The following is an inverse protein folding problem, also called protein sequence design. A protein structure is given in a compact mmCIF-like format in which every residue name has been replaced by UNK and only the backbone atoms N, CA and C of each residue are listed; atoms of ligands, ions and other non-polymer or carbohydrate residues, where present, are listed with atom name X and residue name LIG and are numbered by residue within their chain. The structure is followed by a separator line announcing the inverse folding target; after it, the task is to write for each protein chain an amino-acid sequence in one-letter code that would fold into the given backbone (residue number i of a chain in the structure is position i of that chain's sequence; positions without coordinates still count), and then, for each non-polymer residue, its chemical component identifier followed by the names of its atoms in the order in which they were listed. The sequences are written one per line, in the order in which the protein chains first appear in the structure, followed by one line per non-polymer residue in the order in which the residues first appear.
data_IF_728548638407
#
_entry.id   IF_728548638407
#
_cell.length_a   1.000
_cell.length_b   1.000
_cell.length_c   1.000
_cell.angle_alpha   90.00
_cell.angle_beta   90.00
_cell.angle_gamma   90.00
#
_symmetry.space_group_name_H-M   'P 1'
#
loop_
_entity.id
_entity.type
_entity.pdbx_description
1 polymer ?
#
# COMPACT_ATOMS: atom_id res chain seq x y z
N UNK A 1 1.47 -11.61 38.29
CA UNK A 1 1.22 -11.83 36.08
C UNK A 1 0.32 -10.62 35.85
N UNK A 2 0.78 -10.26 35.01
CA UNK A 2 -0.48 -9.03 34.50
C UNK A 2 -1.83 -10.01 33.90
N UNK A 3 -3.25 -9.61 34.09
CA UNK A 3 -4.02 -9.80 33.63
C UNK A 3 -5.27 -9.35 33.06
N UNK A 4 -5.94 -9.99 32.51
CA UNK A 4 -7.41 -8.89 31.71
C UNK A 4 -8.23 -9.39 32.82
N UNK A 5 -9.19 -8.37 33.39
CA UNK A 5 -9.80 -9.09 34.06
C UNK A 5 -11.43 -8.76 33.36
N UNK A 6 -12.77 -9.41 33.98
CA UNK A 6 -13.87 -9.24 33.17
C UNK A 6 -14.60 -9.35 34.10
N UNK A 7 -15.82 -8.84 35.01
CA UNK A 7 -16.17 -8.77 35.90
C UNK A 7 -17.73 -8.42 35.58
N UNK A 8 -19.39 -8.78 36.00
CA UNK A 8 -20.19 -8.10 35.68
C UNK A 8 -20.26 -6.54 36.51
N UNK A 9 -21.07 -6.19 35.38
CA UNK A 9 -21.64 -4.71 35.68
C UNK A 9 -22.46 -4.68 37.17
N UNK A 10 -22.35 -4.02 37.89
CA UNK A 10 -22.92 -3.89 39.02
C UNK A 10 -24.46 -3.14 38.72
N UNK A 11 -24.46 -2.25 37.58
CA UNK A 11 -25.92 -1.26 37.49
C UNK A 11 -26.40 -2.40 36.90
N UNK A 12 -27.78 -2.50 37.59
CA UNK A 12 -28.61 -3.55 36.63
C UNK A 12 -29.43 -2.87 35.66
N UNK A 13 -29.50 -1.18 35.47
CA UNK A 13 -30.03 -1.07 34.44
C UNK A 13 -29.23 -0.46 33.23
N UNK A 14 -27.46 -0.57 33.16
CA UNK A 14 -27.08 -0.76 32.08
C UNK A 14 -27.32 -1.74 30.92
N UNK A 15 -27.23 -1.21 29.79
CA UNK A 15 -27.26 -2.25 28.13
C UNK A 15 -26.02 -2.65 28.35
N UNK A 16 -24.91 -2.23 28.82
CA UNK A 16 -23.92 -3.09 29.19
C UNK A 16 -23.27 -4.03 30.38
N UNK A 17 -23.89 -5.37 30.05
CA UNK A 17 -23.90 -5.59 31.55
C UNK A 17 -22.44 -6.30 31.97
N UNK A 18 -21.36 -6.04 31.41
CA UNK A 18 -19.91 -6.22 31.33
C UNK A 18 -19.02 -5.24 31.86
N UNK A 19 -18.30 -5.20 33.02
CA UNK A 19 -16.55 -4.97 32.96
C UNK A 19 -15.82 -5.35 32.41
N UNK A 20 -14.81 -4.30 31.95
CA UNK A 20 -13.37 -5.07 30.98
C UNK A 20 -12.44 -4.63 31.39
N UNK A 21 -11.01 -4.47 32.17
CA UNK A 21 -10.50 -4.12 32.94
C UNK A 21 -8.67 -4.59 32.34
N UNK A 22 -8.36 -3.46 31.14
CA UNK A 22 -7.34 -4.02 30.43
C UNK A 22 -5.97 -3.11 31.51
N UNK A 23 -5.03 -4.22 31.56
CA UNK A 23 -3.89 -4.18 32.61
C UNK A 23 -2.90 -3.57 31.52
N UNK A 24 -3.48 -1.82 31.17
CA UNK A 24 -2.31 -1.06 30.91
C UNK A 24 -1.79 -0.27 31.35
N UNK A 25 -1.04 0.86 31.91
CA UNK A 25 -0.78 1.64 32.85
C UNK A 25 -1.11 1.75 33.75
N UNK A 26 -1.85 2.29 34.70
CA UNK A 26 -2.56 1.88 35.87
C UNK A 26 -3.67 1.16 35.90
N UNK A 27 -4.35 0.74 34.49
CA UNK A 27 -5.49 -0.16 34.21
C UNK A 27 -6.40 1.15 33.43
N UNK A 28 -6.80 -0.12 32.68
CA UNK A 28 -8.10 0.82 31.41
C UNK A 28 -9.65 0.27 32.18
N UNK A 29 -10.80 0.59 32.48
CA UNK A 29 -11.81 -0.12 32.31
C UNK A 29 -12.68 0.48 31.30
N UNK A 30 -13.97 -0.50 31.06
CA UNK A 30 -15.02 -0.21 29.99
C UNK A 30 -15.99 -1.15 30.69
N UNK A 31 -16.94 -0.46 30.32
CA UNK A 31 -18.59 -1.07 30.29
C UNK A 31 -18.63 -1.57 28.79
N UNK A 32 -18.77 -2.88 28.78
CA UNK A 32 -19.33 -3.90 27.01
C UNK A 32 -20.46 -4.88 27.13
N UNK A 33 -20.83 -5.46 26.12
CA UNK A 33 -21.80 -6.07 25.85
C UNK A 33 -21.56 -7.10 26.11
N UNK A 34 -20.11 -7.75 25.68
CA UNK A 34 -19.53 -9.30 26.13
C UNK A 34 -18.88 -9.41 27.13
N UNK A 35 -18.44 -10.92 27.37
CA UNK A 35 -17.07 -11.25 27.21
C UNK A 35 -15.44 -11.68 26.68
N UNK A 36 -16.54 -10.95 24.98
CA UNK A 36 -15.31 -11.58 24.01
C UNK A 36 -15.83 -11.20 22.58
N UNK A 37 -15.47 -10.20 21.84
CA UNK A 37 -15.91 -10.16 20.61
C UNK A 37 -15.74 -11.47 19.62
N UNK A 38 -16.99 -12.38 19.67
CA UNK A 38 -16.72 -13.94 19.18
C UNK A 38 -17.29 -13.44 17.69
N UNK A 39 -18.08 -12.67 17.61
CA UNK A 39 -19.56 -12.16 16.13
C UNK A 39 -19.47 -10.78 15.27
N UNK A 40 -19.13 -10.18 16.74
CA UNK A 40 -18.93 -8.92 16.11
C UNK A 40 -18.62 -8.15 17.08
N UNK A 41 -17.70 -6.80 16.73
CA UNK A 41 -17.11 -5.86 17.55
C UNK A 41 -17.76 -5.40 18.73
N UNK A 42 -17.42 -5.19 19.79
CA UNK A 42 -18.21 -4.87 20.67
C UNK A 42 -18.04 -3.40 21.30
N UNK A 43 -19.02 -3.03 21.33
CA UNK A 43 -19.15 -1.39 21.87
C UNK A 43 -17.94 -1.45 23.16
N UNK A 44 -17.33 -0.28 23.92
CA UNK A 44 -16.28 -0.62 24.60
C UNK A 44 -16.93 0.94 25.30
N UNK A 45 -17.87 1.58 26.52
CA UNK A 45 -17.90 2.17 27.01
C UNK A 45 -16.43 2.77 28.16
N UNK A 46 -15.51 3.90 27.77
CA UNK A 46 -14.85 4.39 29.03
C UNK A 46 -14.92 4.51 30.22
N UNK A 47 -14.60 3.87 31.09
CA UNK A 47 -15.31 4.64 32.63
C UNK A 47 -13.98 5.02 33.07
N UNK A 48 -14.06 5.38 34.85
CA UNK A 48 -12.70 5.50 35.26
C UNK A 48 -12.35 4.40 36.14
N UNK A 49 -11.27 4.36 36.67
CA UNK A 49 -11.13 3.16 37.72
C UNK A 49 -11.56 3.03 38.96
N UNK A 50 -12.13 4.05 39.49
CA UNK A 50 -13.09 4.13 40.24
C UNK A 50 -14.00 2.83 40.13
N UNK A 51 -15.02 3.23 39.00
CA UNK A 51 -15.99 2.17 38.78
C UNK A 51 -15.89 0.75 38.87
N UNK A 52 -15.10 0.65 38.86
CA UNK A 52 -14.33 -1.15 39.23
C UNK A 52 -14.47 -1.59 40.63
N UNK A 53 -15.00 -2.29 41.04
CA UNK A 53 -15.64 -2.84 42.57
C UNK A 53 -14.58 -3.14 43.40
N UNK A 54 -14.11 -2.83 44.26
CA UNK A 54 -13.75 -3.61 45.46
C UNK A 54 -13.21 -4.97 45.87
N UNK A 55 -14.48 -5.93 45.30
CA UNK A 55 -14.93 -6.95 45.35
C UNK A 55 -16.19 -7.14 43.92
N UNK A 56 -15.23 -7.49 42.87
CA UNK A 56 -16.06 -7.61 41.75
C UNK A 56 -16.10 -9.59 41.54
N UNK A 57 -17.66 -9.60 40.90
CA UNK A 57 -17.90 -10.54 40.32
C UNK A 57 -17.43 -10.79 39.21
N UNK A 58 -16.49 -11.65 38.84
CA UNK A 58 -15.15 -11.88 37.99
C UNK A 58 -15.63 -13.22 37.56
N UNK A 59 -16.31 -12.93 36.01
CA UNK A 59 -16.77 -13.77 35.14
C UNK A 59 -15.70 -14.64 34.65
N UNK A 60 -14.27 -13.68 34.03
CA UNK A 60 -13.20 -14.20 33.62
C UNK A 60 -11.76 -13.39 34.28
N UNK A 61 -10.93 -14.14 34.20
CA UNK A 61 -9.63 -13.72 34.69
C UNK A 61 -8.61 -14.54 33.46
N UNK A 62 -7.66 -13.85 32.93
CA UNK A 62 -6.80 -14.36 31.81
C UNK A 62 -5.28 -14.11 32.08
N UNK A 63 -4.36 -14.53 31.98
CA UNK A 63 -2.87 -14.43 32.05
C UNK A 63 -2.39 -13.34 30.57
N UNK A 64 -2.21 -12.27 30.44
CA UNK A 64 -1.82 -11.76 29.40
C UNK A 64 -0.05 -11.98 29.23
N UNK A 65 -0.03 -12.17 27.65
CA UNK A 65 1.06 -12.16 26.82
C UNK A 65 1.83 -10.87 26.86
N UNK A 66 1.30 -10.11 26.25
CA UNK A 66 1.41 -8.79 25.46
C UNK A 66 -0.03 -7.75 26.12
N UNK A 67 0.57 -6.89 25.98
CA UNK A 67 -0.84 -5.78 26.09
C UNK A 67 0.12 -4.26 25.66
N UNK A 68 -0.37 -4.00 25.02
CA UNK A 68 0.24 -2.79 23.95
C UNK A 68 -0.31 -1.85 23.10
N UNK A 69 0.05 -0.32 23.40
CA UNK A 69 -0.54 0.44 22.42
C UNK A 69 0.02 0.85 21.37
N UNK A 70 -0.72 1.11 20.04
CA UNK A 70 -0.22 1.39 19.02
C UNK A 70 -1.06 2.71 18.69
N UNK A 71 -0.90 4.16 18.22
CA UNK A 71 -1.62 5.13 17.85
C UNK A 71 -2.74 4.80 18.45
N UNK A 72 -4.34 4.45 18.19
CA UNK A 72 -5.42 4.43 18.12
C UNK A 72 -6.13 3.17 18.84
N UNK A 73 -5.46 2.22 18.79
CA UNK A 73 -5.48 1.00 18.89
C UNK A 73 -4.40 0.45 20.55
N UNK A 74 -5.30 -0.54 21.08
CA UNK A 74 -4.42 -1.42 22.47
C UNK A 74 -4.32 -2.91 21.88
N UNK A 75 -3.02 -3.39 21.54
CA UNK A 75 -3.20 -4.99 21.13
C UNK A 75 -3.08 -5.65 22.84
N UNK A 76 -4.26 -6.38 22.65
CA UNK A 76 -4.25 -7.52 23.85
C UNK A 76 -4.03 -9.09 23.21
N UNK A 77 -2.93 -9.52 23.92
CA UNK A 77 -2.18 -11.24 23.68
C UNK A 77 -2.94 -11.89 24.79
N UNK A 78 -3.98 -12.61 24.59
CA UNK A 78 -4.27 -13.69 25.79
C UNK A 78 -3.03 -14.89 26.07
N UNK A 79 -2.71 -15.32 27.51
CA UNK A 79 -2.23 -17.01 27.79
C UNK A 79 -3.47 -18.03 27.57
N UNK A 80 -3.85 -18.13 26.00
CA UNK A 80 -4.82 -19.16 25.92
C UNK A 80 -4.80 -19.64 24.36
N UNK A 81 -5.38 -20.70 24.34
CA UNK A 81 -5.14 -21.60 22.72
C UNK A 81 -6.48 -21.38 21.79
N UNK A 82 -7.43 -20.24 22.15
CA UNK A 82 -8.97 -19.92 21.69
C UNK A 82 -9.05 -18.53 21.93
N UNK A 83 -9.28 -17.52 21.23
CA UNK A 83 -9.88 -16.05 21.65
C UNK A 83 -8.43 -15.65 22.11
N UNK A 84 -7.61 -15.56 21.19
CA UNK A 84 -6.23 -15.26 22.29
C UNK A 84 -5.80 -13.37 21.79
N UNK A 85 -6.20 -13.47 20.79
CA UNK A 85 -5.91 -12.27 20.29
C UNK A 85 -7.22 -10.98 19.96
N UNK A 86 -7.08 -9.85 20.49
CA UNK A 86 -7.75 -8.76 20.01
C UNK A 86 -7.18 -7.55 19.92
N UNK A 87 -7.75 -6.46 19.83
CA UNK A 87 -7.87 -5.02 20.06
C UNK A 87 -9.06 -4.46 20.26
N UNK A 88 -8.85 -3.11 21.68
CA UNK A 88 -9.66 -2.22 21.41
C UNK A 88 -8.84 -0.79 20.89
N UNK A 89 -9.61 -0.32 19.87
CA UNK A 89 -9.97 0.86 18.85
C UNK A 89 -10.53 1.60 19.13
N UNK A 90 -9.48 2.90 19.47
CA UNK A 90 -10.44 4.51 19.56
C UNK A 90 -10.42 4.52 18.38
N UNK A 91 -11.63 4.97 18.24
CA UNK A 91 -12.09 5.74 16.61
C UNK A 91 -13.29 7.01 16.73
N UNK A 92 -13.70 7.62 15.63
CA UNK A 92 -14.91 8.56 15.83
C UNK A 92 -15.70 8.10 15.25
N UNK A 93 -16.93 7.95 15.94
CA UNK A 93 -18.56 7.34 15.27
C UNK A 93 -19.46 8.53 15.07
N UNK A 94 -19.57 9.14 14.14
CA UNK A 94 -20.78 10.17 14.12
C UNK A 94 -20.05 11.76 15.12
N UNK A 95 -19.33 11.85 14.99
CA UNK A 95 -18.74 12.60 15.67
C UNK A 95 -18.11 12.77 16.85
N UNK A 96 -18.37 11.61 17.47
CA UNK A 96 -18.25 11.19 19.00
C UNK A 96 -17.29 10.13 18.91
N UNK A 97 -16.18 10.03 20.02
CA UNK A 97 -15.22 9.29 20.32
C UNK A 97 -15.88 7.95 20.79
N UNK A 98 -15.49 6.67 20.38
CA UNK A 98 -16.03 5.81 20.65
C UNK A 98 -15.13 4.71 20.31
N UNK A 99 -14.97 3.78 21.32
CA UNK A 99 -13.77 2.82 21.42
C UNK A 99 -14.65 1.00 21.28
N UNK A 100 -13.90 0.18 20.55
CA UNK A 100 -14.71 -1.04 19.73
C UNK A 100 -13.58 -2.12 20.18
N UNK A 101 -14.32 -3.38 20.91
CA UNK A 101 -13.72 -4.25 21.39
C UNK A 101 -13.55 -5.50 19.93
N UNK A 102 -11.76 -5.60 19.34
CA UNK A 102 -12.27 -6.31 18.11
C UNK A 102 -11.51 -7.61 18.27
N UNK A 103 -12.11 -8.71 17.32
CA UNK A 103 -11.32 -9.90 17.04
C UNK A 103 -10.79 -10.20 15.98
N UNK A 104 -9.53 -10.63 15.43
CA UNK A 104 -9.55 -11.40 14.02
C UNK A 104 -10.81 -11.85 13.63
N UNK A 105 -11.59 -12.58 14.13
CA UNK A 105 -12.96 -12.60 13.41
C UNK A 105 -14.16 -11.85 13.23
N UNK A 106 -14.51 -10.73 13.85
CA UNK A 106 -15.26 -10.20 14.29
C UNK A 106 -14.83 -8.50 13.25
N UNK A 107 -13.52 -8.27 13.00
CA UNK A 107 -13.13 -7.50 11.92
C UNK A 107 -14.45 -7.61 10.67
N UNK A 108 -15.63 -7.63 10.56
CA UNK A 108 -16.24 -6.85 9.43
C UNK A 108 -15.32 -6.64 8.37
N UNK A 109 -15.26 -7.66 7.32
CA UNK A 109 -13.95 -7.62 6.18
C UNK A 109 -13.99 -5.64 5.93
N UNK A 110 -12.63 -5.45 6.04
CA UNK A 110 -12.93 -4.12 6.09
C UNK A 110 -13.40 -3.60 4.62
N UNK A 111 -14.67 -2.70 4.89
CA UNK A 111 -15.06 -2.22 3.64
C UNK A 111 -13.99 -1.05 3.40
N UNK A 112 -13.28 -0.50 2.97
CA UNK A 112 -11.84 0.62 2.90
C UNK A 112 -13.16 1.61 2.08
N UNK A 113 -14.18 2.68 3.43
CA UNK A 113 -14.04 3.79 2.98
C UNK A 113 -12.49 4.71 3.30
N UNK A 114 -11.58 4.12 2.83
CA UNK A 114 -10.64 4.57 2.88
C UNK A 114 -10.07 6.02 2.22
N UNK A 115 -10.05 6.98 3.04
CA UNK A 115 -9.67 8.17 2.34
C UNK A 115 -8.11 7.70 2.49
N UNK A 116 -7.46 7.71 1.00
CA UNK A 116 -6.31 8.10 0.88
C UNK A 116 -5.85 9.33 1.48
N UNK A 117 -4.60 9.09 2.21
CA UNK A 117 -4.03 10.20 2.44
C UNK A 117 -3.74 11.57 0.99
N UNK A 118 -3.94 13.11 1.55
CA UNK A 118 -3.45 14.00 0.62
C UNK A 118 -2.60 14.64 0.82
N UNK A 119 -2.01 13.98 1.94
CA UNK A 119 -0.43 14.14 1.99
C UNK A 119 0.94 14.04 0.63
N UNK A 120 1.31 15.26 0.16
CA UNK A 120 2.53 14.33 -0.97
C UNK A 120 3.54 13.40 -0.33
N UNK A 121 3.70 12.57 -1.69
CA UNK A 121 4.20 11.18 -1.90
C UNK A 121 6.20 11.65 -1.34
N UNK A 122 7.04 11.35 -0.48
CA UNK A 122 7.74 11.63 -0.12
C UNK A 122 8.29 13.52 -0.27
N UNK A 123 7.79 14.04 0.15
CA UNK A 123 7.46 15.47 0.51
C UNK A 123 8.00 15.85 -1.10
N UNK A 124 7.52 15.17 -2.11
CA UNK A 124 8.29 15.93 -3.42
C UNK A 124 7.04 16.83 -4.03
N UNK A 125 7.42 17.87 -4.66
CA UNK A 125 6.59 19.12 -4.64
C UNK A 125 5.62 18.53 -5.87
N UNK A 126 6.30 17.68 -6.93
CA UNK A 126 5.59 17.01 -7.93
C UNK A 126 6.51 15.56 -8.59
N UNK A 127 5.98 14.90 -9.34
CA UNK A 127 6.14 13.63 -9.63
C UNK A 127 5.99 13.67 -10.88
N UNK A 128 6.61 13.50 -12.05
CA UNK A 128 6.98 13.15 -13.43
C UNK A 128 6.35 11.12 -13.76
N UNK A 129 5.47 11.01 -14.00
CA UNK A 129 5.34 9.43 -13.96
C UNK A 129 5.11 8.95 -15.86
N UNK A 130 5.94 8.00 -15.81
CA UNK A 130 5.64 8.10 -17.54
C UNK A 130 4.70 6.64 -17.51
N UNK A 131 3.62 6.73 -17.98
CA UNK A 131 2.30 5.78 -18.36
C UNK A 131 3.01 4.89 -20.01
N UNK A 132 2.54 3.62 -20.24
CA UNK A 132 2.82 3.08 -21.25
C UNK A 132 1.89 3.48 -22.49
N UNK A 133 2.52 3.87 -23.35
CA UNK A 133 1.38 3.92 -24.10
C UNK A 133 0.23 3.16 -24.39
N UNK A 134 0.55 2.06 -23.93
CA UNK A 134 -0.18 0.92 -24.81
C UNK A 134 -1.51 0.52 -23.72
N UNK A 135 -1.28 1.02 -22.23
CA UNK A 135 -2.42 1.22 -21.47
C UNK A 135 -3.52 1.88 -21.71
N UNK A 136 -4.66 1.03 -21.27
CA UNK A 136 -5.93 1.62 -22.01
C UNK A 136 -6.54 2.52 -21.01
N UNK A 137 -6.71 1.65 -19.70
CA UNK A 137 -7.28 1.99 -18.50
C UNK A 137 -6.66 2.65 -17.62
N UNK A 138 -5.35 3.60 -17.69
CA UNK A 138 -4.43 4.22 -16.97
C UNK A 138 -4.66 4.75 -15.69
N UNK A 139 -4.45 5.13 -14.95
CA UNK A 139 -4.50 5.72 -13.36
C UNK A 139 -4.42 6.85 -14.03
N UNK A 140 -5.03 7.76 -13.50
CA UNK A 140 -5.11 9.76 -13.62
C UNK A 140 -4.28 10.23 -12.20
N UNK A 141 -4.19 9.56 -11.21
CA UNK A 141 -3.27 10.67 -10.06
C UNK A 141 -4.28 11.50 -9.68
N UNK A 142 -4.98 11.47 -9.86
CA UNK A 142 -6.66 12.61 -9.41
C UNK A 142 -6.30 13.11 -8.34
N UNK A 143 -6.32 14.26 -7.80
CA UNK A 143 -5.56 15.29 -6.93
C UNK A 143 -4.41 14.80 -6.28
N UNK A 144 -3.08 14.25 -7.23
CA UNK A 144 -1.70 14.34 -6.79
C UNK A 144 -1.10 15.21 -7.74
N UNK A 145 0.01 15.54 -7.04
CA UNK A 145 0.83 16.69 -7.82
C UNK A 145 1.98 16.25 -8.69
N UNK A 146 1.40 15.24 -9.76
CA UNK A 146 1.30 13.88 -10.54
C UNK A 146 1.53 14.55 -11.97
N UNK A 147 2.56 14.38 -12.80
CA UNK A 147 2.67 15.25 -14.40
C UNK A 147 2.79 13.53 -15.15
N UNK A 148 1.43 12.85 -15.84
CA UNK A 148 1.49 11.71 -16.53
C UNK A 148 2.24 12.30 -17.97
N UNK A 149 3.47 11.63 -18.41
CA UNK A 149 3.87 11.59 -19.70
C UNK A 149 3.65 10.32 -20.58
N UNK A 150 2.66 9.95 -21.41
CA UNK A 150 2.36 8.91 -22.54
C UNK A 150 3.89 8.63 -23.09
N UNK A 151 4.80 7.13 -22.93
CA UNK A 151 5.56 6.90 -23.78
C UNK A 151 5.38 5.13 -23.88
N UNK A 152 5.75 4.54 -24.89
CA UNK A 152 5.98 3.36 -24.79
C UNK A 152 7.09 2.77 -23.84
N UNK A 153 7.00 2.19 -22.81
CA UNK A 153 7.43 1.68 -21.75
C UNK A 153 8.54 0.21 -22.57
N UNK A 154 9.39 0.15 -22.17
CA UNK A 154 10.03 -1.31 -22.37
C UNK A 154 9.53 -2.26 -21.73
N UNK A 155 8.95 -2.17 -20.28
CA UNK A 155 8.38 -2.93 -19.69
C UNK A 155 7.26 -2.13 -18.40
N UNK A 156 6.21 -2.93 -17.36
CA UNK A 156 5.65 -2.40 -17.15
C UNK A 156 4.61 -1.26 -17.86
N UNK A 157 3.88 -0.68 -16.68
CA UNK A 157 2.68 -0.19 -17.20
C UNK A 157 3.05 1.26 -16.98
N UNK A 158 3.67 1.60 -15.61
CA UNK A 158 4.07 2.99 -14.97
C UNK A 158 5.41 3.00 -14.80
N UNK A 159 6.69 4.12 -15.03
CA UNK A 159 7.56 4.11 -14.18
C UNK A 159 8.25 5.62 -14.20
N UNK A 160 8.88 5.77 -13.52
CA UNK A 160 10.12 7.06 -13.24
C UNK A 160 11.33 6.75 -13.98
N UNK A 161 11.76 7.94 -14.28
CA UNK A 161 13.23 7.95 -15.17
C UNK A 161 14.05 9.16 -13.68
N UNK A 162 14.99 9.41 -13.74
CA UNK A 162 15.99 10.01 -13.42
C UNK A 162 17.10 9.81 -14.14
N UNK A 163 17.57 11.44 -14.50
CA UNK A 163 18.86 11.58 -15.26
C UNK A 163 18.99 10.53 -16.69
N UNK A 164 17.82 11.05 -17.38
CA UNK A 164 17.59 10.12 -18.62
C UNK A 164 17.15 8.66 -18.58
N UNK A 165 17.55 7.97 -17.41
CA UNK A 165 17.62 6.64 -17.23
C UNK A 165 16.18 5.89 -16.34
N UNK A 166 15.12 4.54 -17.20
CA UNK A 166 14.42 4.62 -16.23
C UNK A 166 14.39 3.47 -15.23
N UNK A 167 14.56 4.03 -13.84
CA UNK A 167 14.85 3.93 -12.56
C UNK A 167 13.94 2.89 -12.04
N UNK A 168 12.62 2.96 -12.40
CA UNK A 168 11.57 2.39 -11.78
C UNK A 168 10.37 1.92 -12.83
N UNK A 169 9.54 0.41 -13.10
CA UNK A 169 8.78 0.34 -13.21
C UNK A 169 7.46 -0.33 -12.50
N UNK A 170 6.04 -0.11 -12.59
CA UNK A 170 5.41 -1.16 -12.01
C UNK A 170 4.47 -1.71 -12.95
N UNK A 171 4.28 -2.95 -13.02
CA UNK A 171 3.27 -3.56 -13.96
C UNK A 171 1.87 -3.89 -12.86
N UNK A 172 0.82 -3.36 -13.60
CA UNK A 172 -0.49 -2.94 -13.23
C UNK A 172 -1.26 -4.41 -13.53
N UNK A 173 -1.84 -5.29 -12.56
CA UNK A 173 -2.97 -6.22 -13.07
C UNK A 173 -3.88 -6.79 -12.11
N UNK A 174 -5.30 -6.90 -13.25
CA UNK A 174 -6.28 -7.02 -12.78
C UNK A 174 -6.04 -8.76 -11.78
N UNK A 175 -6.76 -9.38 -10.98
CA UNK A 175 -6.92 -10.84 -10.59
C UNK A 175 -6.74 -11.32 -11.51
N UNK A 176 -7.76 -11.87 -12.32
CA UNK A 176 -8.08 -12.30 -13.38
C UNK A 176 -7.24 -12.44 -14.52
N UNK A 177 -6.21 -11.01 -14.79
CA UNK A 177 -5.16 -11.16 -15.57
C UNK A 177 -4.13 -11.85 -14.94
N UNK A 178 -3.90 -11.52 -13.81
CA UNK A 178 -2.46 -12.35 -13.07
C UNK A 178 -2.72 -13.59 -13.59
N UNK A 179 -3.85 -14.17 -13.22
CA UNK A 179 -4.55 -15.86 -13.19
C UNK A 179 -4.63 -15.87 -14.73
N UNK A 180 -4.55 -15.69 -15.34
CA UNK A 180 -4.49 -15.21 -17.06
C UNK A 180 -3.16 -15.77 -17.47
N UNK A 181 -2.47 -15.03 -17.24
CA UNK A 181 -0.83 -14.52 -17.38
C UNK A 181 0.15 -15.77 -16.57
N UNK A 182 -0.14 -15.91 -15.26
CA UNK A 182 0.47 -17.37 -14.40
C UNK A 182 0.35 -18.54 -15.38
N UNK A 183 -1.28 -18.85 -15.85
CA UNK A 183 -1.77 -20.05 -16.05
C UNK A 183 -1.12 -19.91 -17.69
N UNK A 184 -1.18 -19.26 -18.76
CA UNK A 184 -0.58 -19.07 -19.61
C UNK A 184 0.84 -18.91 -19.91
N UNK A 185 1.67 -18.85 -18.46
CA UNK A 185 2.96 -18.61 -18.68
C UNK A 185 3.63 -17.67 -19.30
N UNK A 186 2.93 -16.49 -19.34
CA UNK A 186 3.53 -15.23 -19.99
C UNK A 186 3.74 -14.08 -19.12
N UNK A 187 3.67 -14.03 -17.42
CA UNK A 187 3.78 -13.66 -16.70
C UNK A 187 5.46 -13.99 -16.36
N UNK A 188 5.58 -15.00 -16.45
CA UNK A 188 7.45 -15.21 -16.24
C UNK A 188 8.60 -14.25 -16.74
N UNK A 189 7.67 -14.30 -18.08
CA UNK A 189 8.47 -13.14 -18.83
C UNK A 189 8.61 -12.25 -18.35
N UNK A 190 7.19 -11.40 -18.27
CA UNK A 190 7.50 -9.71 -17.46
C UNK A 190 7.95 -10.07 -16.50
N UNK A 191 8.05 -10.89 -15.57
CA UNK A 191 8.68 -10.78 -14.44
C UNK A 191 10.56 -10.91 -14.91
N UNK A 192 10.91 -11.21 -15.72
CA UNK A 192 12.19 -11.46 -16.23
C UNK A 192 12.45 -9.81 -16.19
N UNK A 193 11.70 -8.84 -17.07
CA UNK A 193 12.24 -8.31 -17.47
C UNK A 193 12.10 -6.94 -16.76
N UNK A 194 11.03 -7.64 -16.05
CA UNK A 194 11.05 -6.39 -14.72
C UNK A 194 11.87 -6.10 -13.47
N UNK A 195 12.35 -7.51 -13.47
CA UNK A 195 14.08 -7.51 -12.15
C UNK A 195 14.75 -7.45 -13.22
N UNK A 196 15.21 -7.13 -14.27
CA UNK A 196 16.38 -6.41 -15.27
C UNK A 196 16.18 -4.49 -14.82
N UNK A 197 15.04 -4.43 -13.79
CA UNK A 197 15.43 -2.93 -13.58
C UNK A 197 15.97 -2.67 -11.83
N UNK A 198 16.41 -1.43 -11.71
CA UNK A 198 17.07 -1.29 -10.65
C UNK A 198 16.11 -1.75 -9.32
N UNK A 199 14.56 -1.21 -9.67
CA UNK A 199 13.50 -1.12 -8.88
C UNK A 199 11.70 -1.32 -9.78
N UNK A 200 11.30 -2.54 -9.14
CA UNK A 200 10.31 -3.00 -10.00
C UNK A 200 9.29 -3.80 -9.14
N UNK A 201 7.82 -3.65 -9.40
CA UNK A 201 6.85 -4.38 -8.19
C UNK A 201 5.64 -4.76 -9.23
N UNK A 202 5.30 -5.59 -9.14
CA UNK A 202 3.79 -6.12 -9.71
C UNK A 202 3.24 -5.72 -8.72
N UNK A 203 1.66 -4.54 -9.08
CA UNK A 203 0.78 -4.08 -8.40
C UNK A 203 -0.76 -5.26 -8.74
N UNK A 204 -1.33 -5.31 -7.62
CA UNK A 204 -2.63 -6.66 -8.09
C UNK A 204 -3.54 -5.64 -7.67
N UNK A 205 -4.58 -5.48 -8.45
CA UNK A 205 -5.94 -4.80 -8.14
C UNK A 205 -7.09 -5.63 -7.04
N UNK A 206 -6.56 -6.60 -6.35
CA UNK A 206 -7.47 -7.54 -5.59
C UNK A 206 -6.59 -8.14 -4.03
N UNK A 207 -7.38 -9.07 -3.81
CA UNK A 207 -6.51 -9.11 -2.37
C UNK A 207 -6.29 -10.66 -2.66
N UNK A 208 -4.99 -11.19 -1.68
CA UNK A 208 -4.69 -11.97 -2.04
C UNK A 208 -5.52 -13.55 -1.88
N UNK A 209 -6.63 -13.04 -0.86
CA UNK A 209 -7.82 -14.20 -0.57
C UNK A 209 -8.50 -14.57 -1.53
N UNK A 210 -8.56 -13.84 -2.78
CA UNK A 210 -10.18 -13.95 -3.72
C UNK A 210 -8.88 -14.91 -5.07
N UNK A 211 -8.00 -15.41 -4.75
CA UNK A 211 -7.68 -16.66 -5.47
C UNK A 211 -8.20 -18.31 -4.95
N UNK A 212 -8.31 -18.02 -3.78
CA UNK A 212 -9.14 -19.21 -3.03
C UNK A 212 -10.67 -19.45 -3.60
N UNK A 213 -11.21 -18.50 -4.30
CA UNK A 213 -12.15 -17.88 -4.52
C UNK A 213 -12.87 -18.30 -6.15
N UNK A 214 -11.34 -18.73 -6.83
CA UNK A 214 -11.81 -18.76 -7.85
C UNK A 214 -11.96 -20.22 -8.66
N UNK A 215 -13.61 -20.31 -9.27
CA UNK A 215 -14.30 -21.43 -9.83
C UNK A 215 -13.71 -22.05 -10.97
N UNK A 216 -12.83 -21.44 -11.51
CA UNK A 216 -12.27 -22.00 -13.34
C UNK A 216 -10.88 -22.63 -13.04
N UNK A 217 -10.29 -22.24 -12.34
CA UNK A 217 -8.76 -22.70 -11.97
C UNK A 217 -8.26 -22.88 -10.83
N UNK A 218 -7.78 -23.98 -10.85
CA UNK A 218 -7.46 -24.67 -9.32
C UNK A 218 -6.95 -23.68 -8.42
N UNK A 219 -6.99 -22.73 -7.15
CA UNK A 219 -6.58 -21.95 -6.61
C UNK A 219 -5.30 -23.00 -6.17
N UNK A 220 -4.93 -23.67 -5.74
CA UNK A 220 -3.34 -24.19 -5.50
C UNK A 220 -2.51 -24.24 -6.65
N UNK A 221 -2.84 -24.79 -7.77
CA UNK A 221 -1.86 -23.95 -8.98
C UNK A 221 -1.56 -22.37 -9.23
N UNK A 222 -2.30 -21.97 -8.60
CA UNK A 222 -2.28 -20.45 -8.82
C UNK A 222 -1.34 -19.65 -7.38
N UNK A 223 -1.31 -20.30 -6.54
CA UNK A 223 -0.89 -20.12 -5.12
C UNK A 223 1.01 -20.68 -5.10
N UNK A 224 0.85 -22.01 -5.55
CA UNK A 224 2.08 -22.84 -6.03
C UNK A 224 2.47 -21.73 -7.28
N UNK A 225 1.91 -21.27 -8.35
CA UNK A 225 2.96 -20.69 -9.17
C UNK A 225 3.70 -19.30 -8.57
N UNK A 226 2.50 -18.64 -8.01
CA UNK A 226 2.71 -17.50 -7.05
C UNK A 226 4.16 -17.78 -6.50
N UNK A 227 4.20 -18.39 -5.51
CA UNK A 227 5.12 -18.81 -4.59
C UNK A 227 6.44 -19.21 -5.37
N UNK A 228 6.44 -19.97 -6.54
CA UNK A 228 7.44 -20.16 -7.54
C UNK A 228 7.97 -18.76 -8.26
N UNK A 229 7.18 -17.72 -8.52
CA UNK A 229 7.37 -16.73 -9.28
C UNK A 229 8.23 -16.13 -8.25
N UNK A 230 8.00 -15.90 -6.84
CA UNK A 230 8.69 -15.02 -6.08
C UNK A 230 9.98 -15.52 -5.27
N UNK A 231 9.73 -16.69 -5.44
CA UNK A 231 11.10 -17.46 -5.31
C UNK A 231 12.60 -17.31 -6.05
N UNK A 232 11.83 -17.31 -7.52
CA UNK A 232 12.50 -16.86 -8.88
C UNK A 232 13.20 -15.57 -8.72
N UNK A 233 12.52 -14.69 -8.99
CA UNK A 233 12.58 -13.59 -8.69
C UNK A 233 12.53 -12.55 -7.38
N UNK A 234 12.90 -12.87 -6.84
CA UNK A 234 12.83 -12.16 -4.87
C UNK A 234 13.19 -10.84 -5.34
N UNK A 235 13.84 -10.20 -6.26
CA UNK A 235 13.94 -8.42 -6.50
C UNK A 235 12.49 -7.93 -6.70
N UNK A 236 11.82 -8.50 -7.48
CA UNK A 236 10.33 -8.10 -8.08
C UNK A 236 8.83 -8.19 -6.94
N UNK A 237 8.91 -7.50 -6.00
CA UNK A 237 7.61 -7.63 -5.23
C UNK A 237 5.86 -7.98 -6.24
N UNK A 238 4.95 -8.95 -5.52
CA UNK A 238 3.80 -8.97 -5.77
C UNK A 238 2.93 -8.32 -5.00
N UNK A 239 2.07 -7.08 -5.46
CA UNK A 239 1.34 -6.45 -3.80
C UNK A 239 0.53 -6.42 -4.13
N UNK A 240 -0.41 -6.97 -3.26
CA UNK A 240 -2.20 -6.80 -3.58
C UNK A 240 -3.12 -5.93 -2.60
N UNK A 241 -3.61 -4.85 -3.52
CA UNK A 241 -4.18 -3.50 -3.28
C UNK A 241 -5.07 -3.74 -2.61
N UNK A 242 -6.25 -4.52 -2.91
CA UNK A 242 -7.71 -5.19 -2.48
C UNK A 242 -8.60 -3.79 -3.80
N UNK A 243 -8.58 -3.14 -4.00
CA UNK A 243 -9.09 -1.77 -5.05
C UNK A 243 -8.09 -0.82 -6.12
N UNK A 244 -8.35 -0.95 -7.17
CA UNK A 244 -8.18 0.00 -7.83
C UNK A 244 -7.30 1.52 -7.33
N UNK A 245 -8.20 2.31 -6.40
CA UNK A 245 -8.17 3.27 -6.05
C UNK A 245 -7.02 3.32 -4.49
N UNK A 246 -6.58 1.90 -4.22
CA UNK A 246 -5.87 1.65 -3.65
C UNK A 246 -4.17 1.35 -3.63
N UNK A 247 -4.88 0.78 -5.20
CA UNK A 247 -3.38 0.42 -5.88
C UNK A 247 -2.82 1.59 -6.48
N UNK A 248 -3.84 2.47 -6.81
CA UNK A 248 -3.38 3.68 -7.59
C UNK A 248 -2.75 4.97 -6.67
N UNK A 249 -2.97 4.82 -5.69
CA UNK A 249 -1.70 5.40 -4.29
C UNK A 249 -0.70 4.47 -3.91
N UNK A 250 -0.86 3.48 -4.14
CA UNK A 250 0.37 2.57 -3.70
C UNK A 250 1.30 2.81 -4.84
N UNK A 251 1.20 2.91 -6.12
CA UNK A 251 2.16 3.24 -7.36
C UNK A 251 2.35 4.61 -7.36
N UNK A 252 1.83 6.10 -6.81
CA UNK A 252 1.99 7.07 -6.55
C UNK A 252 2.85 7.06 -5.58
N UNK A 253 3.00 6.43 -4.24
CA UNK A 253 4.10 6.92 -2.84
C UNK A 253 4.76 5.84 -3.50
N UNK A 254 4.82 4.74 -4.19
CA UNK A 254 6.00 3.73 -4.48
C UNK A 254 6.71 4.23 -5.53
N UNK A 255 6.47 4.92 -6.84
CA UNK A 255 7.54 5.54 -7.82
C UNK A 255 8.24 6.83 -7.17
N UNK A 256 6.79 7.77 -6.13
CA UNK A 256 7.76 9.03 -5.65
C UNK A 256 9.15 8.54 -4.59
N UNK A 257 8.97 7.13 -3.89
CA UNK A 257 10.19 6.81 -2.88
C UNK A 257 11.24 6.10 -4.36
N UNK A 258 10.81 5.62 -5.29
CA UNK A 258 11.92 5.12 -6.19
C UNK A 258 12.68 6.60 -6.80
N UNK A 259 11.90 7.43 -6.94
CA UNK A 259 12.32 8.49 -7.44
C UNK A 259 13.77 9.10 -6.42
N UNK A 260 12.98 9.61 -5.66
CA UNK A 260 13.49 9.80 -4.06
C UNK A 260 15.12 9.26 -3.73
N UNK A 261 15.00 7.51 -3.77
CA UNK A 261 16.19 6.90 -3.86
C UNK A 261 17.03 7.04 -4.55
N UNK A 262 16.54 6.99 -6.45
CA UNK A 262 17.52 6.97 -7.31
C UNK A 262 18.20 8.42 -7.85
N UNK A 263 17.47 9.45 -7.15
CA UNK A 263 18.35 11.08 -7.19
C UNK A 263 19.39 11.10 -5.90
N UNK A 264 18.99 10.26 -4.81
CA UNK A 264 19.76 10.70 -3.43
C UNK A 264 20.89 9.89 -4.03
N UNK A 265 20.92 8.43 -4.23
CA UNK A 265 21.99 7.30 -4.51
C UNK A 265 22.86 7.97 -5.75
N UNK A 266 22.30 8.31 -6.71
CA UNK A 266 23.03 9.29 -7.37
C UNK A 266 24.16 10.29 -7.16
N UNK A 267 23.37 11.07 -6.24
CA UNK A 267 24.20 12.14 -5.46
C UNK A 267 25.18 12.13 -4.60
N UNK A 268 25.00 10.33 -3.48
CA UNK A 268 25.74 9.64 -2.90
C UNK A 268 27.03 9.35 -3.53
N UNK A 269 26.78 8.86 -4.63
CA UNK A 269 28.03 7.89 -5.36
C UNK A 269 28.61 9.00 -6.04
N UNK A 270 28.46 10.21 -6.70
CA UNK A 270 29.20 11.80 -6.80
C UNK A 270 29.41 12.16 -5.35
N UNK A 271 29.66 12.05 -4.81
CA UNK A 271 30.04 12.74 -3.34
C UNK A 271 31.24 11.68 -2.51
N UNK A 272 31.06 10.62 -2.88
CA UNK A 272 31.56 9.27 -2.30
C UNK A 272 32.90 9.17 -3.59
N UNK A 273 32.88 9.37 -4.77
CA UNK A 273 33.95 9.13 -5.80
C UNK A 273 34.06 7.52 -5.78
N UNK A 274 33.34 6.79 -5.73
CA UNK A 274 33.23 5.10 -6.12
C UNK A 274 33.14 5.37 -7.44
N UNK A 275 33.83 3.91 -8.12
CA UNK A 275 33.65 3.81 -9.54
C UNK A 275 31.85 3.47 -8.90
N UNK A 276 30.88 3.71 -10.13
CA UNK A 276 29.61 3.29 -9.97
C UNK A 276 29.04 2.31 -9.73
N UNK A 277 28.79 1.65 -8.34
CA UNK A 277 28.66 -0.11 -8.23
C UNK A 277 27.00 0.23 -8.08
N UNK A 278 26.37 1.30 -8.57
CA UNK A 278 24.60 0.76 -8.24
C UNK A 278 23.99 0.32 -9.44
N UNK A 279 22.69 -0.31 -9.10
CA UNK A 279 22.01 -0.58 -10.10
C UNK A 279 21.42 -0.04 -11.77
N UNK A 280 22.07 1.70 -10.97
CA UNK A 280 21.17 2.66 -11.93
C UNK A 280 22.04 2.49 -13.38
N UNK A 281 23.11 1.81 -13.46
CA UNK A 281 24.18 1.57 -14.95
C UNK A 281 23.49 0.85 -15.45
N UNK A 282 22.39 -0.33 -15.03
CA UNK A 282 21.88 -1.04 -15.64
C UNK A 282 20.86 -0.95 -16.29
N UNK A 283 20.42 0.67 -15.85
CA UNK A 283 19.14 0.66 -16.22
C UNK A 283 18.44 1.27 -17.62
N UNK A 284 17.54 0.59 -18.17
CA UNK A 284 17.39 1.08 -19.74
C UNK A 284 17.03 2.51 -19.77
N UNK A 285 17.57 3.12 -21.07
CA UNK A 285 17.18 4.72 -21.32
C UNK A 285 15.92 4.90 -21.15
N UNK A 286 15.25 5.90 -20.38
CA UNK A 286 14.14 6.30 -20.50
C UNK A 286 13.68 6.55 -22.00
N UNK A 287 12.25 6.37 -22.48
CA UNK A 287 11.91 6.46 -23.56
C UNK A 287 11.64 7.72 -24.24
N UNK A 288 12.01 8.03 -25.27
CA UNK A 288 12.55 9.28 -25.80
C UNK A 288 10.87 9.58 -26.07
N UNK A 289 10.45 11.16 -26.08
CA UNK A 289 9.53 11.54 -26.24
C UNK A 289 9.28 11.03 -28.04
N UNK A 290 8.00 10.96 -28.65
CA UNK A 290 7.22 11.44 -29.50
C UNK A 290 7.58 12.66 -30.94
N UNK A 291 7.52 12.00 -31.98
CA UNK A 291 7.57 13.68 -32.45
C UNK A 291 6.79 14.22 -32.61
N UNK A 292 5.33 13.85 -32.46
CA UNK A 292 4.00 14.55 -32.03
C UNK A 292 4.17 15.10 -30.41
N UNK A 293 4.86 14.72 -29.48
CA UNK A 293 5.08 15.13 -28.29
C UNK A 293 5.82 16.22 -28.38
N UNK A 294 7.45 16.47 -28.95
CA UNK A 294 8.44 17.08 -29.09
C UNK A 294 7.80 18.69 -30.18
N UNK A 295 6.89 17.94 -31.16
CA UNK A 295 6.44 19.28 -31.70
C UNK A 295 4.98 20.36 -31.29
N UNK A 296 4.33 19.75 -30.54
CA UNK A 296 3.46 19.84 -29.43
C UNK A 296 4.08 21.04 -28.72
N UNK A 297 4.82 20.24 -27.85
CA UNK A 297 6.01 21.72 -26.89
C UNK A 297 6.80 21.96 -27.49
N UNK A 298 7.47 22.10 -28.38
CA UNK A 298 7.84 23.08 -29.81
C UNK A 298 6.85 24.31 -30.01
N UNK A 299 5.73 24.17 -29.98
CA UNK A 299 4.75 25.17 -30.64
C UNK A 299 4.26 26.15 -29.11
N UNK A 300 4.14 25.27 -27.69
CA UNK A 300 4.26 25.97 -26.93
C UNK A 300 5.12 26.69 -26.21
N UNK A 301 6.38 26.68 -26.38
CA UNK A 301 7.42 27.13 -26.91
C UNK A 301 7.87 28.63 -27.39
N UNK A 302 7.09 28.13 -28.54
CA UNK A 302 7.11 29.99 -29.35
C UNK A 302 7.79 29.14 -30.55
N UNK A 303 8.90 27.71 -30.34
CA UNK A 303 9.34 27.56 -31.76
C UNK A 303 8.46 27.33 -33.12
N UNK A 304 9.11 27.77 -34.33
CA UNK A 304 8.47 27.90 -35.66
C UNK A 304 8.89 26.60 -36.31
N UNK A 305 7.98 24.90 -36.27
CA UNK A 305 7.96 23.39 -36.64
C UNK A 305 6.71 23.22 -37.15
N UNK A 306 7.50 22.98 -38.34
CA UNK A 306 6.43 22.01 -39.38
C UNK A 306 4.93 21.52 -39.22
N UNK A 307 3.62 21.31 -39.48
CA UNK A 307 2.13 20.92 -38.99
C UNK A 307 2.72 19.23 -38.82
N UNK A 308 3.52 18.46 -40.20
CA UNK A 308 3.44 17.30 -40.42
C UNK A 308 4.93 17.05 -40.78
N UNK A 309 5.85 15.64 -40.90
CA UNK A 309 6.72 15.24 -41.36
C UNK A 309 7.93 15.14 -40.14
N UNK A 310 9.02 15.11 -40.52
CA UNK A 310 10.05 14.73 -39.86
C UNK A 310 10.41 15.94 -39.03
N UNK A 311 10.88 16.23 -37.55
CA UNK A 311 11.21 17.54 -36.86
C UNK A 311 12.75 17.68 -37.49
N UNK A 312 13.30 18.96 -37.49
CA UNK A 312 14.58 19.31 -37.67
C UNK A 312 15.45 19.31 -36.65
N UNK A 313 16.29 18.75 -36.15
CA UNK A 313 17.75 18.45 -35.80
C UNK A 313 17.71 19.52 -34.27
N UNK A 314 17.35 20.57 -34.65
CA UNK A 314 17.88 21.36 -33.45
C UNK A 314 16.73 21.67 -32.79
N UNK A 315 15.39 21.34 -33.10
CA UNK A 315 13.55 21.22 -32.16
C UNK A 315 14.28 20.06 -31.47
N UNK A 316 14.67 19.26 -31.75
CA UNK A 316 15.52 17.82 -30.80
C UNK A 316 16.07 18.28 -29.55
N UNK A 317 17.66 19.04 -30.11
CA UNK A 317 18.47 19.65 -29.24
C UNK A 317 17.96 20.49 -28.29
N UNK A 318 17.02 21.80 -28.50
CA UNK A 318 15.94 22.40 -28.16
C UNK A 318 15.20 21.76 -26.82
N UNK A 319 14.53 20.67 -27.05
CA UNK A 319 13.51 20.20 -26.14
C UNK A 319 14.56 18.92 -24.79
N UNK A 320 15.62 18.57 -25.75
CA UNK A 320 16.61 18.22 -24.76
C UNK A 320 17.07 19.08 -23.61
N UNK A 321 17.62 20.16 -24.00
CA UNK A 321 18.03 21.42 -23.21
C UNK A 321 16.80 21.79 -22.23
N UNK A 322 15.45 22.09 -22.76
CA UNK A 322 14.46 22.31 -22.27
C UNK A 322 14.42 21.21 -20.65
N UNK A 323 14.36 20.04 -20.73
CA UNK A 323 13.59 18.61 -20.00
C UNK A 323 15.16 17.94 -19.89
N UNK A 324 16.56 18.37 -19.70
CA UNK A 324 17.16 18.12 -18.88
C UNK A 324 17.35 18.91 -17.58
N UNK A 325 16.87 17.97 -16.43
CA UNK A 325 17.12 18.38 -14.80
C UNK A 325 16.82 16.97 -14.45
#
# INVERSE_FOLDING_TARGET
MVELLIARNPDPGSRLPYLLRVPLGGGLVFRTAGTWPRTNALYCYPVGLEEWPDDPDLVERVAVRACVRRGAAIDLVLDRARENRSQLVFTTARGREAVFWQSPRTRRQARPDVRTPTARAAGLPELTVIADARERYGYRFAGKPVTLVRRALPCGDYGVAVDGRLVAAVERKSLADLVSSLTGGTLRYALGELAALPRAVVVVEDRYSQIFTLGRVRPALVADGLAELAVRWPNVAIVYCETRQLAEEYVYRWLAAAHVWAASEAAALERLRLPQLGGLEIAPDAPEPSPTEVRRWAREAGLEVALRGRLAPRVWQAWRDAHSS
#
